data_IF_446716431748
#
_entry.id   IF_446716431748
#
_cell.length_a   1.000
_cell.length_b   1.000
_cell.length_c   1.000
_cell.angle_alpha   90.00
_cell.angle_beta   90.00
_cell.angle_gamma   90.00
#
_symmetry.space_group_name_H-M   'P 1'
#
loop_
_entity.id
_entity.type
_entity.pdbx_description
1 polymer ?
#
# COMPACT_ATOMS: atom_id res chain seq x y z
N UNK A 1 -47.91 -10.85 -37.50
CA UNK A 1 -47.20 -9.19 -37.40
C UNK A 1 -46.39 -8.88 -35.80
N UNK A 2 -48.20 -9.31 -35.03
CA UNK A 2 -48.16 -8.74 -33.43
C UNK A 2 -46.45 -9.32 -32.71
N UNK A 3 -46.55 -10.15 -33.22
CA UNK A 3 -45.89 -11.41 -32.33
C UNK A 3 -44.04 -10.99 -32.60
N UNK A 4 -43.65 -10.70 -33.54
CA UNK A 4 -42.11 -9.90 -33.96
C UNK A 4 -42.23 -8.69 -33.45
N UNK A 5 -42.99 -7.86 -33.32
CA UNK A 5 -43.31 -6.51 -32.69
C UNK A 5 -43.33 -6.77 -31.22
N UNK A 6 -43.75 -7.75 -30.62
CA UNK A 6 -43.78 -7.74 -29.39
C UNK A 6 -42.29 -8.13 -28.81
N UNK A 7 -41.79 -9.25 -29.38
CA UNK A 7 -39.76 -9.30 -29.55
C UNK A 7 -39.19 -8.74 -29.70
N UNK A 8 -39.10 -7.10 -30.33
CA UNK A 8 -38.47 -5.78 -30.31
C UNK A 8 -38.43 -5.40 -29.01
N UNK A 9 -40.11 -5.25 -28.93
CA UNK A 9 -40.13 -3.99 -27.61
C UNK A 9 -39.86 -5.18 -26.19
N UNK A 10 -39.91 -6.14 -26.12
CA UNK A 10 -38.78 -6.53 -24.63
C UNK A 10 -37.89 -6.95 -25.20
N UNK A 11 -36.70 -6.95 -26.36
CA UNK A 11 -35.09 -6.45 -26.44
C UNK A 11 -35.21 -5.27 -26.12
N UNK A 12 -36.12 -4.06 -26.37
CA UNK A 12 -35.36 -2.69 -25.94
C UNK A 12 -35.96 -2.60 -24.92
N UNK A 13 -36.70 -3.05 -23.99
CA UNK A 13 -36.75 -3.13 -22.28
C UNK A 13 -35.69 -3.74 -22.02
N UNK A 14 -35.06 -4.66 -22.01
CA UNK A 14 -33.77 -5.43 -21.27
C UNK A 14 -32.92 -4.65 -21.87
N UNK A 15 -32.18 -3.91 -23.07
CA UNK A 15 -31.49 -3.01 -23.12
C UNK A 15 -31.25 -1.68 -22.09
N UNK A 16 -32.25 -1.30 -22.04
CA UNK A 16 -32.74 -0.18 -20.78
C UNK A 16 -32.35 -1.04 -19.29
N UNK A 17 -32.25 -1.78 -18.67
CA UNK A 17 -32.11 -2.73 -17.51
C UNK A 17 -30.13 -2.19 -17.41
N UNK A 18 -29.60 -1.72 -18.32
CA UNK A 18 -28.54 -2.46 -18.19
C UNK A 18 -27.18 -1.14 -17.02
N UNK A 19 -28.18 -0.07 -17.21
CA UNK A 19 -27.28 1.29 -16.53
C UNK A 19 -28.19 2.02 -15.19
N UNK A 20 -28.14 0.82 -14.37
CA UNK A 20 -28.27 1.63 -13.09
C UNK A 20 -26.69 1.53 -12.97
N UNK A 21 -25.94 2.99 -12.83
CA UNK A 21 -25.15 3.53 -12.29
C UNK A 21 -24.61 2.82 -10.61
N UNK A 22 -23.99 2.15 -10.65
CA UNK A 22 -23.51 1.56 -9.37
C UNK A 22 -22.17 3.04 -9.20
N UNK A 23 -23.03 3.98 -8.37
CA UNK A 23 -22.46 4.91 -7.58
C UNK A 23 -21.48 4.28 -6.51
N UNK A 24 -20.97 3.17 -6.40
CA UNK A 24 -19.81 3.11 -5.18
C UNK A 24 -20.48 3.86 -4.44
N UNK A 25 -20.89 3.93 -3.35
CA UNK A 25 -20.94 4.47 -1.96
C UNK A 25 -19.25 5.18 -1.58
N UNK A 26 -18.88 5.64 -2.26
CA UNK A 26 -17.87 6.27 -1.54
C UNK A 26 -18.39 7.06 -0.56
N UNK A 27 -17.94 7.36 0.77
CA UNK A 27 -18.44 7.98 1.82
C UNK A 27 -18.44 9.55 1.10
N UNK A 28 -19.19 10.20 1.25
CA UNK A 28 -19.18 11.63 0.84
C UNK A 28 -18.57 12.28 1.89
N UNK A 29 -17.40 12.52 2.22
CA UNK A 29 -16.58 12.82 3.75
C UNK A 29 -17.55 14.17 3.81
N UNK A 30 -18.25 14.23 4.37
CA UNK A 30 -19.40 15.16 4.82
C UNK A 30 -18.87 16.78 4.84
N UNK A 31 -17.53 17.07 4.94
CA UNK A 31 -16.61 18.41 4.41
C UNK A 31 -15.46 18.35 3.90
N UNK A 32 -15.02 18.57 2.92
CA UNK A 32 -13.69 18.31 2.23
C UNK A 32 -12.87 19.35 2.97
N UNK A 33 -13.12 20.74 4.01
CA UNK A 33 -12.38 21.14 4.51
C UNK A 33 -11.88 20.05 6.24
N UNK A 34 -12.92 19.39 6.24
CA UNK A 34 -12.40 18.23 7.85
C UNK A 34 -11.55 16.98 6.91
N UNK A 35 -11.88 17.01 5.67
CA UNK A 35 -11.06 15.69 5.06
C UNK A 35 -9.61 16.03 5.03
N UNK A 36 -9.47 17.44 4.45
CA UNK A 36 -8.25 17.80 4.31
C UNK A 36 -7.06 17.96 5.70
N UNK A 37 -7.89 18.83 6.54
CA UNK A 37 -7.59 18.64 7.88
C UNK A 37 -7.34 17.95 8.49
N UNK A 38 -7.70 16.44 8.25
CA UNK A 38 -7.08 15.17 8.43
C UNK A 38 -6.07 14.16 7.90
N UNK A 39 -5.56 15.16 6.66
CA UNK A 39 -4.84 14.79 6.01
C UNK A 39 -3.25 15.49 6.28
N UNK A 40 -3.99 16.61 6.86
CA UNK A 40 -2.55 17.80 7.51
C UNK A 40 -2.46 16.81 8.94
N UNK A 41 -3.32 16.41 9.91
CA UNK A 41 -2.94 15.77 10.97
C UNK A 41 -2.26 14.56 10.64
N UNK A 42 -2.56 13.36 9.31
CA UNK A 42 -1.75 12.23 9.19
C UNK A 42 -0.32 12.60 8.70
N UNK A 43 0.19 13.74 7.94
CA UNK A 43 1.32 13.85 7.47
C UNK A 43 2.06 14.21 8.43
N UNK A 44 1.77 15.46 10.09
CA UNK A 44 2.45 15.40 11.28
C UNK A 44 3.09 14.48 11.46
N UNK A 45 1.81 13.55 11.70
CA UNK A 45 2.59 12.01 11.89
C UNK A 45 3.14 11.06 11.82
N UNK A 46 2.99 10.90 10.17
CA UNK A 46 3.75 10.73 9.21
C UNK A 46 5.21 11.48 9.68
N UNK A 47 5.67 12.81 9.79
CA UNK A 47 6.92 12.92 9.42
C UNK A 47 7.71 12.49 11.19
N UNK A 48 6.79 12.40 12.27
CA UNK A 48 7.27 12.25 13.43
C UNK A 48 7.67 10.86 13.62
N UNK A 49 6.95 10.07 12.90
CA UNK A 49 6.60 8.43 13.41
C UNK A 49 8.34 7.71 12.23
N UNK A 50 7.72 8.66 10.86
CA UNK A 50 9.06 8.30 9.72
C UNK A 50 10.16 9.09 10.34
N UNK A 51 10.83 8.71 11.36
CA UNK A 51 12.11 9.03 11.31
C UNK A 51 13.34 7.61 10.97
N UNK A 52 12.77 6.74 10.59
CA UNK A 52 13.23 5.72 9.47
C UNK A 52 13.05 5.58 8.43
N UNK A 53 14.50 6.78 7.82
CA UNK A 53 14.43 6.85 6.39
C UNK A 53 14.77 5.00 5.88
N UNK A 54 14.77 4.58 4.64
CA UNK A 54 15.02 3.84 3.64
C UNK A 54 16.78 3.19 4.23
N UNK A 55 17.37 4.18 3.84
CA UNK A 55 18.92 3.94 4.31
C UNK A 55 18.90 3.71 5.94
N UNK A 56 18.22 3.95 6.87
CA UNK A 56 18.12 3.66 8.27
C UNK A 56 17.56 2.77 8.12
N UNK A 57 16.84 2.73 8.25
CA UNK A 57 15.68 0.90 8.19
C UNK A 57 16.63 -0.04 7.18
N UNK A 58 17.29 -0.01 6.17
CA UNK A 58 18.29 -0.73 5.35
C UNK A 58 19.60 -0.89 6.84
N UNK A 59 20.30 -0.10 7.32
CA UNK A 59 21.22 -0.23 7.94
C UNK A 59 21.22 -0.93 9.03
N UNK A 60 19.99 -0.67 9.92
CA UNK A 60 19.54 -1.64 11.11
C UNK A 60 19.15 -2.93 11.00
N UNK A 61 18.21 -2.91 9.83
CA UNK A 61 17.95 -4.59 9.19
C UNK A 61 19.14 -5.49 8.96
N UNK A 62 19.90 -4.73 8.39
CA UNK A 62 21.76 -5.12 8.23
C UNK A 62 22.19 -5.81 9.59
N UNK A 63 22.32 -4.68 10.52
CA UNK A 63 23.35 -4.65 11.48
C UNK A 63 22.45 -5.89 12.32
N UNK A 64 20.97 -6.38 12.49
CA UNK A 64 20.21 -7.47 12.74
C UNK A 64 20.51 -8.63 12.11
N UNK A 65 20.72 -8.59 11.05
CA UNK A 65 21.01 -10.20 10.44
C UNK A 65 22.27 -10.25 10.60
N UNK A 66 23.09 -9.65 10.91
CA UNK A 66 24.45 -9.95 11.01
C UNK A 66 24.64 -10.62 12.52
N UNK A 67 23.81 -9.67 13.35
CA UNK A 67 24.05 -10.42 15.08
C UNK A 67 23.27 -11.66 15.04
N UNK A 68 22.31 -11.73 14.09
CA UNK A 68 21.25 -13.16 14.32
C UNK A 68 22.25 -14.13 13.33
N UNK A 69 22.74 -13.75 12.73
CA UNK A 69 23.69 -14.76 11.78
C UNK A 69 25.24 -15.67 12.54
N UNK A 70 25.69 -13.82 13.60
CA UNK A 70 26.86 -14.46 14.17
C UNK A 70 26.17 -15.52 15.69
N UNK A 71 25.11 -15.52 16.07
CA UNK A 71 24.36 -16.19 17.27
C UNK A 71 24.33 -17.60 16.79
N UNK A 72 23.47 -17.79 15.65
CA UNK A 72 23.21 -18.88 14.85
C UNK A 72 24.86 -19.75 14.44
N UNK A 73 25.99 -19.17 14.35
CA UNK A 73 26.97 -20.03 14.11
C UNK A 73 27.56 -19.73 15.28
N UNK A 74 27.16 -19.45 16.43
CA UNK A 74 27.81 -19.46 17.42
C UNK A 74 27.38 -20.91 17.82
N UNK A 75 25.59 -20.70 17.89
CA UNK A 75 24.85 -21.92 18.38
C UNK A 75 25.54 -23.13 17.86
N UNK A 76 25.43 -23.08 16.33
CA UNK A 76 26.18 -24.69 15.32
C UNK A 76 27.25 -25.25 15.93
N UNK A 77 28.59 -24.19 16.41
CA UNK A 77 29.52 -24.09 16.81
C UNK A 77 29.41 -24.98 18.23
N UNK A 78 28.80 -24.54 19.03
CA UNK A 78 28.71 -25.16 20.40
C UNK A 78 27.84 -26.68 20.43
N UNK A 79 27.18 -26.94 19.45
CA UNK A 79 26.56 -27.79 19.48
C UNK A 79 27.40 -28.84 18.15
N UNK A 80 28.47 -28.55 17.64
CA UNK A 80 29.05 -29.32 17.04
C UNK A 80 28.31 -29.61 15.54
N UNK A 81 27.62 -28.77 15.27
CA UNK A 81 26.70 -28.72 13.68
C UNK A 81 27.63 -27.96 12.83
N UNK A 82 26.40 -27.95 11.36
CA UNK A 82 27.67 -27.58 10.48
C UNK A 82 26.34 -26.09 10.00
N UNK A 83 27.23 -25.33 9.43
CA UNK A 83 26.83 -23.68 9.00
C UNK A 83 25.96 -24.22 7.76
N UNK A 84 24.33 -24.16 7.82
CA UNK A 84 23.42 -24.52 6.36
C UNK A 84 23.08 -23.14 5.69
N UNK A 85 22.51 -22.35 6.75
CA UNK A 85 22.35 -21.15 6.33
C UNK A 85 22.99 -20.28 6.13
N UNK A 86 22.98 -19.43 4.91
CA UNK A 86 23.92 -18.16 4.56
C UNK A 86 23.27 -16.88 5.47
N UNK A 87 24.31 -15.63 5.43
CA UNK A 87 24.24 -14.09 5.97
C UNK A 87 22.82 -13.58 5.73
N UNK A 88 22.51 -13.90 4.27
CA UNK A 88 21.43 -13.25 3.99
C UNK A 88 19.97 -13.99 4.11
N UNK A 89 19.87 -14.94 4.60
CA UNK A 89 18.56 -15.54 4.90
C UNK A 89 18.49 -15.04 6.32
N UNK A 90 18.93 -14.42 7.51
CA UNK A 90 18.71 -14.15 8.53
C UNK A 90 17.72 -12.32 8.24
N UNK A 91 17.91 -11.94 6.98
CA UNK A 91 17.72 -10.67 6.51
C UNK A 91 15.43 -10.85 6.32
N UNK A 92 14.72 -10.41 6.85
CA UNK A 92 13.59 -10.37 7.19
C UNK A 92 13.22 -9.29 5.80
N UNK A 93 12.98 -9.71 4.88
CA UNK A 93 12.28 -9.32 4.05
C UNK A 93 11.01 -8.00 3.86
N UNK A 94 10.34 -8.20 4.53
CA UNK A 94 9.20 -7.49 5.26
C UNK A 94 9.93 -6.63 6.10
N UNK A 95 10.93 -6.59 6.97
CA UNK A 95 10.94 -5.48 7.78
C UNK A 95 11.32 -4.48 7.62
N UNK A 96 11.86 -3.89 6.19
CA UNK A 96 11.49 -2.63 5.50
C UNK A 96 11.00 -2.59 4.63
N UNK A 97 9.98 -3.26 3.78
CA UNK A 97 8.60 -3.14 3.17
C UNK A 97 7.88 -2.21 3.77
N UNK A 98 7.43 -1.86 4.40
CA UNK A 98 6.87 -0.23 4.82
C UNK A 98 8.03 0.67 4.83
N UNK A 99 8.27 1.40 3.80
CA UNK A 99 9.11 2.45 3.31
C UNK A 99 8.38 3.56 2.70
N UNK A 100 6.92 3.66 2.47
CA UNK A 100 6.69 4.80 2.07
C UNK A 100 6.41 5.62 3.19
N UNK A 101 7.73 6.13 3.68
CA UNK A 101 8.00 7.38 4.40
C UNK A 101 7.95 8.77 3.77
N UNK A 102 7.30 8.58 2.41
CA UNK A 102 6.75 9.62 1.28
C UNK A 102 5.60 10.63 2.22
N UNK A 103 5.70 10.92 3.17
CA UNK A 103 4.21 11.54 4.05
C UNK A 103 4.28 13.22 3.31
N UNK A 104 4.73 13.34 2.13
CA UNK A 104 4.08 13.63 0.79
C UNK A 104 3.45 13.61 -0.16
N UNK A 105 4.23 12.43 -0.59
CA UNK A 105 3.37 11.69 -1.57
C UNK A 105 1.87 11.36 -1.16
N UNK A 106 2.11 10.45 0.44
CA UNK A 106 0.80 9.93 0.91
C UNK A 106 0.04 10.98 1.48
N UNK A 107 0.07 12.62 1.70
CA UNK A 107 -0.75 13.91 1.73
C UNK A 107 -0.86 14.00 0.52
N UNK A 108 -0.43 14.50 -0.62
CA UNK A 108 -0.94 14.63 -2.11
C UNK A 108 -1.99 13.30 -2.53
N UNK A 109 -1.87 12.10 -2.04
CA UNK A 109 -2.91 11.40 -2.25
C UNK A 109 -4.13 11.42 -1.46
N UNK A 110 -3.95 12.02 -0.21
CA UNK A 110 -5.03 11.90 0.70
C UNK A 110 -5.63 12.80 0.24
N UNK A 111 -5.28 13.88 -0.38
CA UNK A 111 -5.86 15.69 -0.66
C UNK A 111 -6.45 14.92 -2.12
N UNK A 112 -5.83 14.46 -2.81
CA UNK A 112 -6.43 13.98 -4.31
C UNK A 112 -7.40 12.95 -3.78
N UNK A 113 -7.53 12.21 -2.50
CA UNK A 113 -8.95 11.80 -2.42
C UNK A 113 -9.88 12.55 -1.73
N UNK A 114 -9.61 13.27 -0.94
CA UNK A 114 -11.03 14.33 -0.70
C UNK A 114 -11.27 15.56 -1.45
N UNK A 115 -10.85 15.59 -2.40
CA UNK A 115 -11.36 16.46 -3.89
C UNK A 115 -11.74 15.88 -4.72
N UNK A 116 -11.75 14.43 -4.80
CA UNK A 116 -12.30 13.15 -5.77
C UNK A 116 -11.48 13.57 -6.87
N UNK A 117 -10.48 14.26 -7.57
CA UNK A 117 -9.59 14.10 -8.49
C UNK A 117 -7.83 12.99 -8.12
N UNK A 118 -7.89 12.34 -8.92
CA UNK A 118 -7.24 11.47 -8.37
C UNK A 118 -5.95 11.40 -9.78
N UNK A 119 -5.07 11.43 -9.95
CA UNK A 119 -4.32 11.75 -11.07
C UNK A 119 -3.20 10.68 -10.84
N UNK A 120 -3.30 10.07 -11.01
CA UNK A 120 -3.08 8.11 -10.99
C UNK A 120 -1.74 8.29 -11.66
N UNK A 121 -0.59 8.29 -11.96
CA UNK A 121 0.47 7.24 -12.43
C UNK A 121 0.49 5.85 -12.32
N UNK A 122 0.79 5.28 -13.16
CA UNK A 122 0.91 4.25 -12.92
C UNK A 122 2.68 3.71 -12.96
N UNK A 123 2.94 3.90 -11.13
CA UNK A 123 4.48 4.21 -10.79
C UNK A 123 4.80 2.64 -10.04
N UNK A 124 5.82 1.56 -10.24
CA UNK A 124 5.94 1.14 -9.17
C UNK A 124 6.38 1.60 -7.98
N UNK A 125 5.99 0.50 -7.09
CA UNK A 125 6.10 1.09 -5.53
C UNK A 125 7.64 1.07 -5.43
N UNK A 126 8.21 2.08 -4.96
CA UNK A 126 9.75 2.53 -4.63
C UNK A 126 10.06 1.57 -4.01
N UNK A 127 10.82 0.59 -4.12
CA UNK A 127 11.59 -0.72 -2.80
C UNK A 127 12.94 0.34 -2.45
N UNK A 128 12.90 0.03 -1.28
CA UNK A 128 14.53 0.20 -0.66
C UNK A 128 15.60 -0.19 -1.82
N UNK A 129 16.89 0.44 -2.18
CA UNK A 129 17.77 -0.69 -2.61
C UNK A 129 18.75 -0.19 -2.16
#
# INVERSE_FOLDING_TARGET
MHFLLRMLFCFLFLLNLGCVNKQVNLPKVNDPKLCLAQCVKRFESCKTLCVNNCAVCSAKANRSMIENYSEYVHEEQVEGGFVMRGLKSYRDPLQCRKVTCNCYADLMTCEQNCTGIIHKQLRAVPYCT
#
